data_IF_464638907989
#
_entry.id   IF_464638907989
#
_cell.length_a   1.000
_cell.length_b   1.000
_cell.length_c   1.000
_cell.angle_alpha   90.00
_cell.angle_beta   90.00
_cell.angle_gamma   90.00
#
_symmetry.space_group_name_H-M   'P 1'
#
loop_
_entity.id
_entity.type
_entity.pdbx_description
1 polymer ?
#
# COMPACT_ATOMS: atom_id res chain seq x y z
N UNK A 1 -9.18 -44.08 -51.15
CA UNK A 1 -9.17 -42.72 -51.51
C UNK A 1 -9.59 -41.48 -51.06
N UNK A 2 -8.68 -40.38 -50.22
CA UNK A 2 -9.01 -39.43 -50.05
C UNK A 2 -9.68 -39.20 -48.75
N UNK A 3 -8.72 -39.02 -47.34
CA UNK A 3 -9.03 -38.12 -46.65
C UNK A 3 -8.94 -37.02 -46.67
N UNK A 4 -9.85 -35.53 -46.25
CA UNK A 4 -9.77 -34.19 -45.69
C UNK A 4 -9.96 -33.15 -44.62
N UNK A 5 -8.99 -34.28 -43.79
CA UNK A 5 -9.01 -33.02 -42.45
C UNK A 5 -9.15 -31.83 -43.24
N UNK A 6 -9.66 -30.76 -42.36
CA UNK A 6 -9.61 -29.08 -42.12
C UNK A 6 -9.48 -28.69 -40.90
N UNK A 7 -8.32 -28.41 -40.83
CA UNK A 7 -7.18 -27.89 -40.13
C UNK A 7 -8.25 -26.02 -39.89
N UNK A 8 -8.18 -26.27 -38.80
CA UNK A 8 -8.76 -24.90 -37.85
C UNK A 8 -7.60 -24.48 -36.97
N UNK A 9 -6.86 -23.06 -37.23
CA UNK A 9 -6.33 -22.61 -36.53
C UNK A 9 -7.01 -22.18 -35.05
N UNK A 10 -6.04 -21.84 -33.78
CA UNK A 10 -6.64 -21.58 -33.07
C UNK A 10 -7.01 -19.98 -32.83
N UNK A 11 -8.07 -19.04 -32.60
CA UNK A 11 -7.98 -18.04 -32.32
C UNK A 11 -7.64 -17.18 -31.30
N UNK A 12 -7.13 -16.16 -31.40
CA UNK A 12 -5.88 -15.32 -29.93
C UNK A 12 -7.14 -14.76 -29.18
N UNK A 13 -7.07 -14.87 -28.23
CA UNK A 13 -8.02 -14.06 -26.65
C UNK A 13 -7.78 -12.44 -27.64
N UNK A 14 -8.99 -11.84 -27.75
CA UNK A 14 -9.54 -10.65 -27.60
C UNK A 14 -9.65 -9.84 -26.05
N UNK A 15 -8.88 -8.90 -25.95
CA UNK A 15 -8.56 -8.05 -24.70
C UNK A 15 -9.69 -6.93 -25.55
N UNK A 16 -10.44 -6.61 -24.66
CA UNK A 16 -11.15 -5.24 -24.53
C UNK A 16 -10.48 -4.40 -24.57
N UNK A 17 -10.98 -2.84 -25.23
CA UNK A 17 -10.44 -1.50 -25.02
C UNK A 17 -10.24 -1.24 -24.06
N UNK A 18 -9.84 -0.06 -23.56
CA UNK A 18 -10.18 0.98 -22.45
C UNK A 18 -11.16 1.81 -23.08
N UNK A 19 -12.05 2.09 -21.88
CA UNK A 19 -12.97 2.86 -22.04
C UNK A 19 -12.74 4.53 -21.45
N UNK A 20 -12.16 5.66 -21.91
CA UNK A 20 -12.19 7.00 -21.32
C UNK A 20 -13.52 7.19 -21.63
N UNK A 21 -14.73 7.44 -20.45
CA UNK A 21 -15.30 8.49 -21.16
C UNK A 21 -14.55 10.02 -20.28
N UNK A 22 -15.20 10.49 -21.51
CA UNK A 22 -13.91 12.04 -21.39
C UNK A 22 -15.57 13.13 -21.84
N UNK A 23 -16.37 12.52 -21.87
CA UNK A 23 -17.60 13.00 -21.71
C UNK A 23 -18.63 13.57 -20.75
N UNK A 24 -18.24 15.01 -19.95
CA UNK A 24 -19.12 15.91 -18.76
C UNK A 24 -19.15 17.09 -19.21
N UNK A 25 -18.87 17.86 -19.63
CA UNK A 25 -19.03 19.35 -20.02
C UNK A 25 -20.24 19.79 -20.91
N UNK A 26 -20.35 21.06 -20.60
CA UNK A 26 -21.86 21.30 -21.71
C UNK A 26 -23.30 21.01 -20.98
N UNK A 27 -24.37 21.60 -20.39
CA UNK A 27 -24.92 22.43 -20.14
C UNK A 27 -25.19 23.03 -19.17
N UNK A 28 -26.29 23.85 -18.82
CA UNK A 28 -26.50 25.16 -18.93
C UNK A 28 -26.83 25.95 -17.56
N UNK A 29 -27.21 27.49 -17.92
CA UNK A 29 -27.55 28.64 -18.42
C UNK A 29 -27.06 29.71 -18.17
N UNK A 30 -26.94 30.81 -18.65
CA UNK A 30 -26.35 32.70 -18.91
C UNK A 30 -26.32 32.86 -17.29
N UNK A 31 -25.29 33.54 -16.93
CA UNK A 31 -25.78 35.03 -15.96
C UNK A 31 -25.15 35.99 -16.15
N UNK A 32 -25.86 37.38 -16.89
CA UNK A 32 -25.62 38.64 -17.35
C UNK A 32 -24.25 39.12 -16.47
N UNK A 33 -23.49 39.49 -17.00
CA UNK A 33 -22.41 40.27 -16.15
C UNK A 33 -22.25 41.76 -16.21
N UNK A 34 -22.31 42.44 -15.47
CA UNK A 34 -22.77 44.17 -15.75
C UNK A 34 -21.45 44.86 -15.31
N UNK A 35 -20.71 45.36 -16.55
CA UNK A 35 -19.16 45.87 -16.16
C UNK A 35 -19.84 47.45 -15.62
N UNK A 36 -18.76 47.51 -14.26
CA UNK A 36 -18.31 48.66 -13.59
C UNK A 36 -17.47 48.92 -13.64
N UNK A 37 -16.89 50.47 -13.97
CA UNK A 37 -15.56 51.05 -14.71
C UNK A 37 -14.91 51.02 -13.50
N UNK A 38 -13.35 51.08 -13.98
CA UNK A 38 -12.40 50.94 -13.23
C UNK A 38 -12.16 52.25 -12.59
N UNK A 39 -11.48 52.25 -11.29
CA UNK A 39 -10.97 53.45 -10.54
C UNK A 39 -9.62 53.18 -10.18
N UNK A 40 -8.73 53.69 -10.11
CA UNK A 40 -7.36 53.85 -9.88
C UNK A 40 -7.53 54.13 -8.44
N UNK A 41 -6.48 53.14 -7.32
CA UNK A 41 -5.85 53.55 -6.13
C UNK A 41 -4.46 52.62 -5.69
N UNK A 42 -4.09 53.83 -5.26
CA UNK A 42 -2.38 54.21 -4.84
C UNK A 42 -2.09 53.22 -4.15
N UNK A 43 -0.55 52.55 -4.15
CA UNK A 43 -0.15 51.16 -3.58
C UNK A 43 0.20 52.07 -1.70
N UNK A 44 -0.24 51.73 -0.91
CA UNK A 44 -0.15 51.92 0.66
C UNK A 44 -0.95 50.82 1.09
N UNK A 45 -1.89 49.87 1.02
CA UNK A 45 -2.90 49.08 1.64
C UNK A 45 -1.88 47.36 1.72
N UNK A 46 -1.24 47.00 2.13
CA UNK A 46 -0.46 45.95 1.57
C UNK A 46 -0.46 44.97 3.06
N UNK A 47 -1.05 45.63 4.37
CA UNK A 47 -0.71 45.18 5.42
C UNK A 47 -2.23 44.96 6.06
N UNK A 48 -3.09 43.77 6.71
CA UNK A 48 -4.06 43.77 7.58
C UNK A 48 -4.99 43.38 6.83
N UNK A 49 -5.50 42.27 5.79
CA UNK A 49 -6.71 41.47 6.06
C UNK A 49 -6.30 39.85 5.56
N UNK A 50 -5.71 39.07 6.63
CA UNK A 50 -5.72 37.18 6.50
C UNK A 50 -6.50 37.14 7.68
N UNK A 51 -7.19 37.05 8.33
CA UNK A 51 -7.86 36.61 9.26
C UNK A 51 -9.48 36.84 9.19
N UNK A 52 -10.22 35.12 8.93
CA UNK A 52 -10.97 34.79 8.29
C UNK A 52 -11.44 33.21 7.36
N UNK A 53 -11.78 32.06 8.81
CA UNK A 53 -12.43 31.02 7.95
C UNK A 53 -11.78 30.15 7.18
N UNK A 54 -10.36 29.53 7.99
CA UNK A 54 -10.38 27.72 7.96
C UNK A 54 -9.78 27.50 9.15
N UNK A 55 -10.71 27.00 9.60
CA UNK A 55 -10.95 26.46 11.56
C UNK A 55 -11.95 25.32 11.75
N UNK A 56 -11.32 24.06 11.18
CA UNK A 56 -11.62 22.80 12.04
C UNK A 56 -11.22 21.54 10.84
N UNK A 57 -9.97 21.54 10.29
CA UNK A 57 -9.91 20.22 10.13
C UNK A 57 -8.56 19.53 11.28
N UNK A 58 -8.61 17.87 11.92
CA UNK A 58 -7.98 18.15 13.11
C UNK A 58 -6.04 17.84 12.81
N UNK A 59 -5.58 18.30 12.59
CA UNK A 59 -3.75 17.91 12.49
C UNK A 59 -3.38 17.78 13.57
N UNK A 60 -4.01 17.45 14.74
CA UNK A 60 -3.27 16.61 16.06
C UNK A 60 -3.17 15.32 15.97
N UNK A 61 -4.05 14.70 14.77
CA UNK A 61 -3.55 12.84 14.67
C UNK A 61 -2.30 12.81 14.03
N UNK A 62 -1.72 13.71 12.96
CA UNK A 62 -0.94 13.28 12.04
C UNK A 62 0.64 13.92 13.12
N UNK A 63 0.51 14.38 13.52
CA UNK A 63 1.55 15.29 14.29
C UNK A 63 1.96 13.67 15.08
N UNK A 64 0.74 13.53 16.23
CA UNK A 64 0.90 12.16 17.22
C UNK A 64 1.52 11.33 16.27
N UNK A 65 1.38 10.61 15.21
CA UNK A 65 2.02 9.18 14.29
C UNK A 65 3.41 9.84 13.83
N UNK A 66 3.75 11.32 13.65
CA UNK A 66 5.26 10.93 14.42
C UNK A 66 6.16 10.72 15.52
N UNK A 67 5.52 11.37 16.45
CA UNK A 67 5.84 11.55 17.92
C UNK A 67 6.18 10.33 18.50
N UNK A 68 5.07 9.15 17.99
CA UNK A 68 5.00 7.93 18.44
C UNK A 68 5.70 6.98 18.13
N UNK A 69 6.02 7.08 16.76
CA UNK A 69 7.52 6.57 15.75
C UNK A 69 8.60 7.09 16.63
N UNK A 70 8.73 7.81 16.80
CA UNK A 70 10.09 8.74 17.61
C UNK A 70 10.29 8.05 18.31
N UNK A 71 9.44 8.00 19.61
CA UNK A 71 9.62 7.18 21.00
C UNK A 71 10.09 5.53 20.92
N UNK A 72 9.26 4.97 19.55
CA UNK A 72 9.25 3.65 19.31
C UNK A 72 10.83 3.46 19.24
N UNK A 73 11.42 4.20 18.50
CA UNK A 73 12.72 3.95 18.26
C UNK A 73 13.65 4.57 19.30
N UNK A 74 13.83 5.29 19.68
CA UNK A 74 14.24 6.30 21.33
C UNK A 74 14.15 4.90 22.46
N UNK A 75 12.82 4.39 22.75
CA UNK A 75 12.40 2.98 23.84
C UNK A 75 13.50 1.88 23.06
N UNK A 76 14.08 1.73 21.75
CA UNK A 76 14.86 0.49 21.65
C UNK A 76 16.39 1.13 22.01
N UNK A 77 16.93 2.18 22.61
CA UNK A 77 18.32 2.68 23.10
C UNK A 77 17.76 2.55 24.90
N UNK A 78 17.89 1.41 25.92
CA UNK A 78 18.49 1.50 27.23
C UNK A 78 18.93 -0.07 27.46
N UNK A 79 20.30 -0.24 27.42
CA UNK A 79 20.65 -1.65 28.68
C UNK A 79 19.78 -2.72 28.28
N UNK A 80 20.63 -3.98 27.87
CA UNK A 80 20.76 -5.06 28.53
C UNK A 80 22.12 -6.00 27.67
N UNK A 81 22.59 -6.11 28.88
CA UNK A 81 23.96 -6.71 28.61
C UNK A 81 23.89 -8.48 28.02
N UNK A 82 24.86 -9.39 27.53
CA UNK A 82 24.47 -10.32 26.86
C UNK A 82 23.83 -12.03 27.58
N UNK A 83 22.73 -12.46 27.96
CA UNK A 83 22.54 -13.69 28.01
C UNK A 83 21.13 -14.01 28.30
N UNK A 84 20.95 -15.20 27.45
CA UNK A 84 19.70 -15.67 27.15
C UNK A 84 18.39 -15.31 28.27
N UNK A 85 17.59 -15.01 27.75
CA UNK A 85 16.00 -15.96 28.09
C UNK A 85 15.15 -15.84 27.06
N UNK A 86 14.52 -17.46 26.52
CA UNK A 86 13.99 -17.87 25.73
C UNK A 86 12.31 -17.83 26.19
N UNK A 87 11.32 -17.59 25.50
CA UNK A 87 9.56 -16.82 25.84
C UNK A 87 8.85 -17.04 24.92
N UNK A 88 8.87 -18.52 24.91
CA UNK A 88 8.28 -19.39 23.95
C UNK A 88 6.93 -19.33 24.21
N UNK A 89 6.35 -18.13 24.03
CA UNK A 89 4.89 -18.11 24.66
C UNK A 89 3.85 -18.33 22.68
N UNK A 90 3.11 -19.36 22.95
CA UNK A 90 2.49 -20.37 22.01
C UNK A 90 1.62 -18.90 21.51
N UNK A 91 2.05 -18.57 19.71
CA UNK A 91 1.45 -17.72 18.85
C UNK A 91 2.14 -16.95 18.05
N UNK A 92 3.57 -16.61 18.38
CA UNK A 92 4.29 -16.08 17.37
C UNK A 92 5.57 -16.65 16.41
N UNK A 93 5.37 -17.04 15.63
CA UNK A 93 6.24 -17.32 14.39
C UNK A 93 6.78 -16.03 14.01
N UNK A 94 7.44 -14.73 14.42
CA UNK A 94 8.08 -13.91 14.48
C UNK A 94 9.15 -13.21 15.37
N UNK A 95 10.36 -12.93 15.13
CA UNK A 95 11.17 -12.47 16.20
C UNK A 95 11.25 -10.92 15.29
N UNK A 96 11.49 -9.89 16.61
CA UNK A 96 11.29 -9.07 16.22
C UNK A 96 13.02 -8.44 15.46
N UNK A 97 13.32 -8.97 14.28
CA UNK A 97 14.56 -8.73 13.52
C UNK A 97 14.20 -8.01 12.04
N UNK A 98 14.67 -7.12 11.90
CA UNK A 98 14.70 -6.83 10.78
C UNK A 98 15.65 -7.10 9.48
N UNK A 99 15.10 -7.66 8.36
CA UNK A 99 16.24 -8.57 7.70
C UNK A 99 17.33 -7.44 6.86
N UNK A 100 18.20 -8.11 6.63
CA UNK A 100 19.34 -7.43 5.92
C UNK A 100 19.02 -5.85 4.97
N UNK A 101 17.89 -6.37 3.93
CA UNK A 101 16.98 -5.37 2.93
C UNK A 101 16.51 -4.33 3.76
N UNK A 102 16.30 -3.95 5.02
CA UNK A 102 15.37 -3.21 5.99
C UNK A 102 13.85 -3.11 5.89
N UNK A 103 13.59 -4.62 4.75
CA UNK A 103 11.95 -4.17 4.36
C UNK A 103 10.92 -5.53 5.48
N UNK A 104 11.66 -6.38 5.46
CA UNK A 104 10.88 -7.76 5.92
C UNK A 104 11.25 -7.92 7.82
N UNK A 105 10.01 -8.60 8.76
CA UNK A 105 10.60 -9.15 9.62
C UNK A 105 11.10 -10.49 9.66
N UNK A 106 12.25 -11.06 9.94
CA UNK A 106 12.85 -12.40 10.15
C UNK A 106 11.94 -13.04 11.05
N UNK A 107 11.48 -14.34 10.26
CA UNK A 107 10.46 -15.46 11.20
C UNK A 107 11.32 -15.79 11.97
N UNK A 108 10.45 -16.05 13.60
CA UNK A 108 11.47 -17.48 14.36
C UNK A 108 11.23 -18.87 13.55
N UNK A 109 10.20 -18.98 12.47
CA UNK A 109 9.73 -20.73 12.16
C UNK A 109 9.46 -20.21 10.99
N UNK A 110 9.60 -21.36 9.90
CA UNK A 110 9.69 -21.65 8.27
C UNK A 110 8.69 -22.72 8.12
N UNK A 111 7.47 -22.59 7.24
CA UNK A 111 7.28 -23.88 6.87
C UNK A 111 7.50 -24.37 5.65
N UNK A 112 8.00 -25.25 5.51
CA UNK A 112 8.64 -26.38 4.18
C UNK A 112 7.24 -26.26 2.77
N UNK A 113 6.23 -26.49 3.62
CA UNK A 113 4.84 -26.39 2.36
C UNK A 113 4.55 -24.73 1.66
N UNK A 114 4.28 -24.03 3.26
CA UNK A 114 4.13 -22.44 2.81
C UNK A 114 5.47 -21.99 2.06
N UNK A 115 6.37 -22.26 2.17
CA UNK A 115 7.73 -21.84 1.03
C UNK A 115 7.77 -22.40 -0.14
N UNK A 116 6.74 -23.54 -0.26
CA UNK A 116 7.20 -23.94 -1.84
C UNK A 116 5.57 -23.01 -2.44
N UNK A 117 4.65 -22.12 -1.64
CA UNK A 117 3.54 -21.84 -2.20
C UNK A 117 3.91 -20.04 -2.69
N UNK A 118 5.01 -19.20 -2.09
CA UNK A 118 5.74 -18.06 -2.80
C UNK A 118 6.94 -18.23 -2.52
N UNK A 119 7.76 -17.16 -3.41
CA UNK A 119 8.97 -16.92 -3.84
C UNK A 119 9.10 -15.96 -2.60
N UNK A 120 10.93 -16.23 -2.49
CA UNK A 120 11.96 -15.34 -1.78
C UNK A 120 10.99 -13.75 -2.32
N UNK A 121 10.58 -13.46 -3.53
CA UNK A 121 10.50 -12.25 -3.91
C UNK A 121 9.15 -11.41 -3.85
N UNK A 122 8.30 -12.79 -2.96
CA UNK A 122 6.64 -12.46 -2.65
C UNK A 122 5.94 -13.01 -3.94
N UNK A 123 5.95 -13.59 -4.97
CA UNK A 123 5.35 -14.11 -6.09
C UNK A 123 4.48 -15.00 -5.40
N UNK A 124 3.57 -15.67 -5.93
CA UNK A 124 2.59 -16.71 -5.47
C UNK A 124 3.11 -17.73 -6.80
N UNK A 125 2.64 -18.82 -6.07
CA UNK A 125 2.78 -20.13 -7.23
C UNK A 125 1.48 -21.00 -7.44
N UNK A 126 2.02 -21.81 -8.11
CA UNK A 126 0.87 -23.09 -8.66
C UNK A 126 -0.44 -22.32 -8.80
N UNK A 127 -0.47 -21.18 -9.43
CA UNK A 127 -1.74 -20.55 -9.68
C UNK A 127 -2.34 -19.96 -8.92
N UNK A 128 -2.04 -19.39 -7.74
CA UNK A 128 -2.52 -18.61 -6.78
C UNK A 128 -2.45 -17.01 -7.53
N UNK A 129 -3.06 -16.23 -7.14
CA UNK A 129 -2.95 -14.69 -7.92
C UNK A 129 -3.91 -13.93 -6.12
N UNK A 130 -3.16 -12.77 -5.71
CA UNK A 130 -3.35 -11.81 -4.56
C UNK A 130 -4.64 -11.10 -5.40
N UNK A 131 -5.24 -11.36 -3.67
CA UNK A 131 -6.58 -9.87 -3.85
C UNK A 131 -6.24 -8.30 -3.94
N UNK A 132 -4.78 -8.17 -3.55
CA UNK A 132 -4.73 -6.84 -3.59
C UNK A 132 -3.97 -6.71 -4.89
N UNK A 133 -3.66 -5.41 -5.76
CA UNK A 133 -2.99 -4.99 -6.36
C UNK A 133 -1.01 -5.39 -5.91
N UNK A 134 -0.78 -5.79 -6.41
CA UNK A 134 0.48 -6.07 -6.51
C UNK A 134 1.54 -5.28 -7.06
N UNK A 135 2.92 -4.84 -6.81
CA UNK A 135 3.45 -3.75 -7.47
C UNK A 135 4.85 -3.83 -6.67
N UNK A 136 6.25 -3.34 -8.00
CA UNK A 136 7.57 -3.62 -7.45
C UNK A 136 7.60 -1.45 -6.87
N UNK A 137 8.61 -1.40 -6.49
CA UNK A 137 9.11 -0.07 -5.68
C UNK A 137 10.52 0.01 -6.56
N UNK A 138 10.61 0.99 -7.18
CA UNK A 138 12.25 1.22 -7.78
C UNK A 138 13.17 1.69 -6.78
N UNK A 139 14.26 0.94 -6.98
CA UNK A 139 15.32 0.78 -6.03
C UNK A 139 15.24 -0.29 -5.15
N UNK A 140 13.92 -1.02 -4.41
CA UNK A 140 13.63 -2.15 -3.64
C UNK A 140 13.97 -3.04 -4.31
N UNK A 141 14.71 -3.88 -5.60
CA UNK A 141 15.12 -4.72 -6.27
C UNK A 141 13.47 -4.87 -6.83
N UNK A 142 13.41 -6.79 -6.59
CA UNK A 142 12.59 -7.53 -7.34
C UNK A 142 10.86 -7.92 -6.51
N UNK A 143 11.26 -7.19 -5.44
CA UNK A 143 10.12 -8.11 -4.03
C UNK A 143 8.91 -6.90 -4.28
N UNK A 144 8.01 -7.80 -4.41
CA UNK A 144 6.65 -7.71 -4.30
C UNK A 144 5.79 -6.57 -3.22
N UNK A 145 5.62 -5.45 -3.66
CA UNK A 145 4.85 -4.76 -2.10
C UNK A 145 3.60 -4.65 -2.61
N UNK A 146 2.51 -4.49 -1.86
CA UNK A 146 0.77 -4.05 -1.66
C UNK A 146 0.96 -2.63 -0.96
N UNK A 147 -0.69 -2.24 -1.58
CA UNK A 147 -0.95 -0.66 -0.40
C UNK A 147 -1.51 -1.38 0.84
N UNK A 148 -0.48 -0.78 2.01
CA UNK A 148 -1.06 -1.36 3.44
C UNK A 148 -2.64 -1.16 3.44
N UNK A 149 -3.35 0.22 3.31
CA UNK A 149 -4.52 0.94 3.43
C UNK A 149 -5.38 -0.25 2.40
N UNK A 150 -5.02 -1.08 1.52
CA UNK A 150 -6.31 -1.77 0.76
C UNK A 150 -6.09 -3.19 1.24
N UNK A 151 -4.57 -3.42 1.86
CA UNK A 151 -4.68 -4.94 2.31
C UNK A 151 -5.70 -4.81 3.92
N UNK A 152 -5.74 -3.39 4.47
CA UNK A 152 -6.27 -2.98 5.90
C UNK A 152 -8.07 -3.51 5.43
N UNK A 153 -8.27 -3.03 4.50
CA UNK A 153 -9.91 -3.34 3.52
C UNK A 153 -10.60 -4.69 3.38
N UNK A 154 -9.21 -5.16 2.91
CA UNK A 154 -9.42 -6.63 2.38
C UNK A 154 -9.70 -7.34 3.84
N UNK A 155 -9.09 -7.32 4.56
CA UNK A 155 -8.87 -8.04 5.96
C UNK A 155 -10.38 -7.72 6.76
N UNK A 156 -10.48 -6.26 6.70
CA UNK A 156 -11.25 -6.29 7.59
C UNK A 156 -11.16 -4.85 8.91
N UNK A 157 -10.25 -4.24 8.58
CA UNK A 157 -9.00 -3.55 9.23
C UNK A 157 -10.04 -1.95 9.35
N UNK A 158 -10.55 -1.63 10.44
CA UNK A 158 -10.58 0.12 9.89
C UNK A 158 -9.17 0.93 9.18
N UNK A 159 -7.86 0.52 9.63
CA UNK A 159 -7.27 1.08 8.82
C UNK A 159 -5.77 0.27 8.92
N UNK A 160 -5.14 1.05 8.13
CA UNK A 160 -3.80 0.17 7.94
C UNK A 160 -3.20 0.44 9.68
N UNK A 161 -3.20 1.19 10.23
CA UNK A 161 -2.79 1.17 11.59
C UNK A 161 -3.23 0.26 12.45
N UNK A 162 -4.53 -0.12 12.91
CA UNK A 162 -5.22 -1.35 12.92
C UNK A 162 -4.41 -2.34 12.79
N UNK A 163 -4.39 -2.65 11.10
CA UNK A 163 -3.30 -3.52 11.00
C UNK A 163 -2.06 -3.86 11.51
N UNK A 164 -1.35 -3.33 11.55
CA UNK A 164 0.44 -3.22 12.24
C UNK A 164 -0.06 -2.94 13.47
N UNK A 165 -1.13 -2.51 14.44
CA UNK A 165 -0.88 -3.22 16.04
C UNK A 165 -1.00 -4.24 15.92
N UNK A 166 -2.16 -4.83 15.20
CA UNK A 166 -2.58 -5.71 15.57
C UNK A 166 -1.85 -7.85 14.85
N UNK A 167 -0.79 -7.42 14.21
CA UNK A 167 -0.42 -8.04 13.80
C UNK A 167 1.53 -7.69 13.38
N UNK A 168 2.15 -7.99 14.78
CA UNK A 168 3.27 -7.11 14.90
C UNK A 168 4.57 -7.71 13.97
N UNK A 169 4.17 -9.22 13.04
CA UNK A 169 4.83 -9.92 12.03
C UNK A 169 5.01 -8.96 10.83
N UNK A 170 3.88 -8.21 10.57
CA UNK A 170 3.99 -6.90 9.45
C UNK A 170 4.88 -6.13 9.58
N UNK A 171 6.19 -6.15 8.70
CA UNK A 171 6.57 -4.28 8.94
C UNK A 171 5.87 -3.55 8.13
N UNK A 172 5.99 -2.22 8.69
CA UNK A 172 5.56 -0.91 8.41
C UNK A 172 6.11 -0.56 7.20
N UNK A 173 6.11 -0.22 6.23
CA UNK A 173 7.21 0.46 5.27
C UNK A 173 6.68 2.11 5.26
N UNK A 174 6.93 3.54 5.12
CA UNK A 174 6.60 4.61 5.00
C UNK A 174 7.55 4.55 3.64
N UNK A 175 6.97 5.17 2.14
CA UNK A 175 7.29 5.42 1.33
C UNK A 175 8.51 6.81 1.40
N UNK A 176 9.05 7.34 0.44
CA UNK A 176 10.09 8.49 0.30
C UNK A 176 8.87 8.94 -0.70
N UNK A 177 9.75 10.12 -0.66
CA UNK A 177 8.97 11.31 -1.91
C UNK A 177 9.43 10.89 -2.95
N UNK A 178 10.53 10.58 -3.17
CA UNK A 178 10.87 9.91 -4.42
C UNK A 178 9.96 8.07 -4.64
N UNK A 179 10.15 7.84 -4.00
CA UNK A 179 10.00 6.53 -4.31
C UNK A 179 8.18 6.43 -4.79
N UNK A 180 7.21 7.62 -3.74
CA UNK A 180 6.01 7.93 -3.88
C UNK A 180 5.31 8.78 -5.47
N UNK A 181 6.67 9.41 -5.55
CA UNK A 181 6.71 10.09 -7.31
C UNK A 181 7.00 9.30 -8.32
N UNK A 182 7.61 8.33 -8.20
CA UNK A 182 7.84 7.51 -9.47
C UNK A 182 6.46 6.48 -9.07
N UNK A 183 5.95 5.40 -8.02
CA UNK A 183 4.51 5.36 -7.72
C UNK A 183 3.21 5.73 -8.62
N UNK A 184 3.72 7.16 -8.42
CA UNK A 184 2.68 8.09 -8.99
C UNK A 184 2.66 7.93 -10.80
N UNK A 185 4.08 8.06 -10.91
CA UNK A 185 4.24 8.26 -12.10
C UNK A 185 4.09 6.66 -13.39
N UNK A 186 3.98 5.69 -12.12
CA UNK A 186 3.62 4.41 -13.35
C UNK A 186 2.06 4.01 -12.78
N UNK A 187 1.14 5.25 -12.38
CA UNK A 187 -0.26 5.14 -12.32
C UNK A 187 -0.48 3.75 -11.12
N UNK A 188 0.16 3.92 -10.39
CA UNK A 188 0.00 2.44 -8.96
C UNK A 188 -0.58 3.45 -7.87
N UNK A 189 -0.42 5.15 -7.67
CA UNK A 189 -0.87 6.02 -7.09
C UNK A 189 -1.16 6.81 -7.67
N UNK A 190 -2.72 7.38 -6.98
CA UNK A 190 -3.76 8.79 -7.87
C UNK A 190 -2.68 9.53 -7.60
N UNK A 191 -2.19 10.89 -8.03
CA UNK A 191 -1.78 11.64 -7.57
C UNK A 191 -2.20 12.66 -6.07
N UNK A 192 -3.50 12.70 -5.78
CA UNK A 192 -4.37 12.93 -4.91
C UNK A 192 -3.62 12.40 -3.33
N UNK A 193 -2.79 11.33 -3.30
CA UNK A 193 -1.65 10.93 -2.36
C UNK A 193 -0.33 11.26 -2.51
N UNK A 194 0.07 12.07 -3.13
CA UNK A 194 1.33 13.08 -3.25
C UNK A 194 1.18 13.73 -1.67
N UNK A 195 0.31 14.53 -1.20
CA UNK A 195 0.29 15.31 -0.39
C UNK A 195 -0.08 15.02 0.72
N UNK A 196 -0.04 12.95 0.82
CA UNK A 196 -0.29 12.22 2.00
C UNK A 196 1.20 11.19 2.38
N UNK A 197 1.25 10.73 3.69
CA UNK A 197 1.71 9.30 3.63
C UNK A 197 1.61 8.02 3.12
N UNK A 198 2.00 7.37 2.97
CA UNK A 198 1.64 6.01 2.21
C UNK A 198 2.84 4.75 2.71
N UNK A 199 1.68 4.03 3.24
CA UNK A 199 2.58 2.79 3.99
C UNK A 199 2.44 1.60 2.90
N UNK A 200 3.38 0.93 2.45
CA UNK A 200 3.15 -0.28 2.26
C UNK A 200 3.73 -1.52 2.92
N UNK A 201 3.62 -2.79 2.12
CA UNK A 201 4.20 -3.74 3.06
C UNK A 201 4.64 -5.09 1.99
N UNK A 202 5.55 -5.94 2.49
CA UNK A 202 5.51 -6.83 0.81
C UNK A 202 4.46 -7.80 1.11
N UNK A 203 4.12 -8.39 -0.08
CA UNK A 203 3.32 -9.67 -0.29
C UNK A 203 3.16 -10.75 0.29
N UNK A 204 4.81 -11.13 0.69
CA UNK A 204 5.24 -12.20 1.33
C UNK A 204 4.92 -12.38 2.46
N UNK A 205 5.18 -11.06 3.58
CA UNK A 205 4.38 -11.13 4.71
C UNK A 205 3.47 -11.04 4.64
N UNK A 206 2.20 -10.38 3.93
CA UNK A 206 0.52 -10.55 3.90
C UNK A 206 0.61 -11.93 3.66
N UNK A 207 1.22 -13.00 2.56
CA UNK A 207 0.61 -14.28 2.53
C UNK A 207 0.97 -15.13 3.83
N UNK A 208 2.31 -14.50 4.19
CA UNK A 208 2.72 -15.82 5.44
C UNK A 208 1.86 -15.67 6.85
N UNK A 209 1.42 -13.99 6.78
CA UNK A 209 0.37 -13.62 8.14
C UNK A 209 -1.31 -13.85 8.45
N UNK A 210 -1.75 -13.95 6.48
CA UNK A 210 -3.07 -14.20 6.58
C UNK A 210 -3.84 -15.43 5.14
N UNK A 211 -2.79 -16.03 4.63
CA UNK A 211 -3.02 -17.40 4.06
C UNK A 211 -3.84 -17.01 2.76
N UNK A 212 -5.04 -18.14 2.99
CA UNK A 212 -5.87 -17.80 2.30
C UNK A 212 -6.56 -17.03 1.73
N UNK A 213 -6.61 -16.06 2.86
CA UNK A 213 -7.87 -14.82 3.04
C UNK A 213 -7.40 -13.59 1.82
N UNK A 214 -5.58 -13.83 1.74
CA UNK A 214 -5.58 -12.81 0.67
C UNK A 214 -5.19 -13.19 -0.58
N UNK A 215 -5.56 -14.47 -1.24
CA UNK A 215 -5.94 -15.16 -2.40
C UNK A 215 -6.73 -14.99 -2.88
N UNK A 216 -6.83 -15.25 -4.23
CA UNK A 216 -8.54 -14.81 -5.25
C UNK A 216 -8.69 -16.58 -4.80
N UNK A 217 -10.19 -16.79 -4.47
CA UNK A 217 -10.55 -17.72 -4.24
C UNK A 217 -9.81 -18.97 -3.38
N UNK A 218 -9.37 -18.46 -2.63
CA UNK A 218 -8.26 -19.27 -1.51
C UNK A 218 -9.09 -19.90 -0.69
N UNK A 219 -8.61 -21.09 -0.01
CA UNK A 219 -8.67 -22.28 0.55
C UNK A 219 -8.34 -22.47 1.98
N UNK A 220 -8.91 -22.25 2.98
CA UNK A 220 -8.33 -22.37 4.41
C UNK A 220 -7.16 -23.95 4.08
N UNK A 221 -6.83 -23.96 5.27
CA UNK A 221 -5.53 -25.18 5.50
C UNK A 221 -4.78 -25.63 4.24
N UNK A 222 -5.40 -25.48 2.94
CA UNK A 222 -4.88 -25.52 1.40
C UNK A 222 -3.72 -24.23 0.99
N UNK A 223 -4.34 -23.36 1.03
CA UNK A 223 -3.76 -22.02 0.31
C UNK A 223 -3.88 -21.15 1.55
N UNK A 224 -3.13 -21.48 2.80
CA UNK A 224 -2.55 -20.96 4.09
C UNK A 224 -0.92 -21.30 4.21
N UNK A 225 -0.38 -20.45 4.37
CA UNK A 225 1.34 -20.75 4.58
C UNK A 225 1.61 -21.49 5.42
N UNK A 226 0.73 -21.95 6.72
CA UNK A 226 0.74 -22.77 7.64
C UNK A 226 -0.10 -23.97 7.71
#
# INVERSE_FOLDING_TARGET
MSNREKSRSPRAPIYPPHFLDLDYLFEHPARTIRLKKQGELSAKDVERKEQGDFARGDISSQQRDFNDFRSFFASQKSNTSPTQKLLTTIGSHTIDLIGPAGDECIPGEIDQEGEKKVTATGQLLDGRDYRVRTFLVPKRGQTLFMLARECARLLGYQDSYRLFNNNRSLFRIITTPAEKDDLIFQEILPFSYRSRQVAIVTARSMFRQFGSRVIVNGRRVRDDYW
#
